data_IF_958177666768
#
_entry.id   IF_958177666768
#
_cell.length_a   1.000
_cell.length_b   1.000
_cell.length_c   1.000
_cell.angle_alpha   90.00
_cell.angle_beta   90.00
_cell.angle_gamma   90.00
#
_symmetry.space_group_name_H-M   'P 1'
#
loop_
_entity.id
_entity.type
_entity.pdbx_description
1 polymer ?
#
# COMPACT_ATOMS: atom_id res chain seq x y z
N UNK A 1 14.69 -13.92 13.35
CA UNK A 1 14.23 -12.17 12.82
C UNK A 1 12.42 -12.32 13.60
N UNK A 2 12.06 -11.03 13.71
CA UNK A 2 10.74 -10.82 14.65
C UNK A 2 9.60 -10.44 13.15
N UNK A 3 8.75 -10.88 13.16
CA UNK A 3 7.74 -10.55 12.39
C UNK A 3 6.53 -10.09 13.17
N UNK A 4 5.67 -8.45 12.33
CA UNK A 4 4.97 -7.75 13.16
C UNK A 4 3.99 -8.25 11.87
N UNK A 5 2.09 -8.63 12.58
CA UNK A 5 1.79 -9.04 11.62
C UNK A 5 0.57 -8.08 11.51
N UNK A 6 -0.14 -7.37 10.98
CA UNK A 6 -1.13 -6.48 10.88
C UNK A 6 -2.69 -7.59 10.72
N UNK A 7 -3.98 -7.20 11.19
CA UNK A 7 -4.99 -8.37 10.77
C UNK A 7 -6.13 -7.02 10.69
N UNK A 8 -6.94 -7.35 9.88
CA UNK A 8 -8.68 -7.17 9.34
C UNK A 8 -9.32 -7.05 10.73
N UNK A 9 -9.54 -6.52 11.73
CA UNK A 9 -10.47 -6.41 12.73
C UNK A 9 -11.79 -6.42 12.49
N UNK A 10 -12.29 -5.64 11.70
CA UNK A 10 -13.55 -5.30 11.62
C UNK A 10 -13.97 -5.61 10.01
N UNK A 11 -15.19 -6.10 9.75
CA UNK A 11 -15.15 -6.35 8.24
C UNK A 11 -15.51 -5.17 7.29
N UNK A 12 -14.54 -5.07 6.00
CA UNK A 12 -15.12 -3.61 5.15
C UNK A 12 -15.02 -4.20 4.00
N UNK A 13 -16.70 -3.60 2.82
CA UNK A 13 -16.18 -4.68 2.36
C UNK A 13 -16.67 -5.77 1.92
N UNK A 14 -15.47 -6.89 0.97
CA UNK A 14 -15.41 -8.03 0.64
C UNK A 14 -14.40 -8.86 1.70
N UNK A 15 -14.09 -8.10 2.57
CA UNK A 15 -12.75 -8.59 3.72
C UNK A 15 -13.38 -8.68 4.98
N UNK A 16 -13.42 -10.00 5.48
CA UNK A 16 -13.97 -10.36 6.57
C UNK A 16 -13.45 -9.78 7.54
N UNK A 17 -13.59 -9.02 9.08
CA UNK A 17 -12.91 -8.95 10.02
C UNK A 17 -12.74 -10.51 10.85
N UNK A 18 -11.79 -10.47 11.37
CA UNK A 18 -11.84 -11.72 12.04
C UNK A 18 -10.01 -11.73 12.90
N UNK A 19 -9.49 -10.74 12.81
CA UNK A 19 -8.28 -10.32 13.65
C UNK A 19 -8.33 -9.46 14.67
N UNK A 20 -7.48 -9.48 16.02
CA UNK A 20 -7.83 -8.43 17.02
C UNK A 20 -6.48 -7.21 17.03
N UNK A 21 -5.78 -7.77 15.56
CA UNK A 21 -4.94 -6.38 15.97
C UNK A 21 -3.68 -6.44 15.58
N UNK A 22 -2.26 -6.69 16.49
CA UNK A 22 -1.82 -6.90 16.18
C UNK A 22 -0.88 -8.34 16.49
N UNK A 23 -0.27 -9.18 15.52
CA UNK A 23 0.41 -10.29 16.46
C UNK A 23 1.99 -10.29 15.97
N UNK A 24 2.58 -10.83 17.00
CA UNK A 24 4.27 -10.85 17.12
C UNK A 24 4.90 -12.08 16.69
N UNK A 25 5.51 -12.64 16.25
CA UNK A 25 6.23 -13.98 15.68
C UNK A 25 7.88 -13.85 16.07
N UNK A 26 8.26 -15.23 16.08
CA UNK A 26 9.70 -15.17 15.85
C UNK A 26 9.78 -15.87 14.83
N UNK A 27 10.94 -16.07 13.73
CA UNK A 27 11.01 -16.91 13.28
C UNK A 27 12.57 -16.98 13.59
N UNK A 28 13.11 -18.55 13.33
CA UNK A 28 14.22 -19.01 14.12
C UNK A 28 15.14 -19.42 12.74
N UNK A 29 15.05 -19.54 11.24
CA UNK A 29 14.88 -19.92 10.28
C UNK A 29 14.27 -21.76 9.91
N UNK A 30 13.34 -22.13 10.56
CA UNK A 30 13.11 -23.24 10.35
C UNK A 30 11.29 -23.30 11.15
N UNK A 31 10.88 -22.32 11.43
CA UNK A 31 9.94 -22.32 12.30
C UNK A 31 9.58 -20.88 12.77
N UNK A 32 7.98 -20.57 12.93
CA UNK A 32 7.16 -19.50 13.01
C UNK A 32 6.65 -19.85 14.77
N UNK A 33 7.12 -19.21 15.20
CA UNK A 33 6.38 -19.07 16.62
C UNK A 33 5.71 -17.57 17.25
N UNK A 34 4.39 -17.55 17.60
CA UNK A 34 3.46 -17.27 17.78
C UNK A 34 4.31 -16.47 19.71
N UNK A 35 4.65 -15.03 19.50
CA UNK A 35 5.17 -14.83 20.71
C UNK A 35 3.95 -13.68 22.02
N UNK A 36 2.82 -12.94 21.07
CA UNK A 36 2.37 -11.54 21.43
C UNK A 36 1.38 -11.84 20.47
N UNK A 37 -0.28 -11.31 21.36
CA UNK A 37 -0.79 -10.57 20.23
C UNK A 37 -1.14 -9.09 20.89
N UNK A 38 -1.44 -8.14 20.87
CA UNK A 38 -1.80 -7.06 20.69
C UNK A 38 -3.03 -6.31 20.25
N UNK A 39 -4.20 -5.82 20.63
CA UNK A 39 -5.39 -5.29 20.40
C UNK A 39 -5.36 -3.94 19.59
N UNK A 40 -5.18 -4.14 18.28
CA UNK A 40 -5.92 -2.83 18.20
C UNK A 40 -6.52 -2.73 16.89
N UNK A 41 -7.06 -1.62 16.44
CA UNK A 41 -8.30 -1.45 15.46
C UNK A 41 -7.82 -1.41 14.08
N UNK A 42 -7.98 -2.20 13.52
CA UNK A 42 -7.52 -1.95 11.53
C UNK A 42 -6.04 -1.78 11.57
N UNK A 43 -5.50 -2.13 12.27
CA UNK A 43 -3.83 -1.85 11.94
C UNK A 43 -3.34 -2.13 10.41
N UNK A 44 -3.77 -1.55 9.54
CA UNK A 44 -3.45 -1.87 8.03
C UNK A 44 -1.74 -2.00 7.36
N UNK A 45 -1.00 -1.19 7.93
CA UNK A 45 0.57 -1.07 7.69
C UNK A 45 1.11 -0.35 8.32
N UNK A 46 2.30 -2.10 9.03
CA UNK A 46 3.69 -1.44 9.45
C UNK A 46 4.90 -1.07 9.15
N UNK A 47 5.31 -0.34 10.28
CA UNK A 47 6.89 0.10 9.66
C UNK A 47 7.62 -0.04 10.92
N UNK A 48 8.74 -0.69 10.83
CA UNK A 48 9.47 -0.70 11.99
C UNK A 48 10.67 0.13 11.67
N UNK A 49 11.36 0.89 12.42
CA UNK A 49 12.45 1.85 12.72
C UNK A 49 13.45 1.75 13.76
N UNK A 50 14.50 0.78 14.15
CA UNK A 50 14.77 0.06 15.25
C UNK A 50 14.10 -0.11 16.35
N UNK A 51 13.65 0.45 17.49
CA UNK A 51 12.56 0.16 18.85
C UNK A 51 11.78 0.63 18.72
N UNK A 52 11.03 1.19 17.47
CA UNK A 52 9.76 2.18 16.88
C UNK A 52 9.13 1.14 16.02
N UNK A 53 7.87 1.19 16.18
CA UNK A 53 6.72 0.37 15.05
C UNK A 53 5.46 1.75 15.39
N UNK A 54 5.49 1.82 13.69
CA UNK A 54 4.14 2.82 13.60
C UNK A 54 3.40 1.83 12.82
N UNK A 55 1.82 2.01 12.74
CA UNK A 55 0.84 1.57 12.06
C UNK A 55 -0.26 2.21 11.84
N UNK A 56 -1.06 2.20 10.97
CA UNK A 56 -2.32 2.98 10.34
C UNK A 56 -3.60 2.23 10.88
N UNK A 57 -4.38 2.80 11.59
CA UNK A 57 -5.38 2.57 11.78
C UNK A 57 -6.26 2.80 10.60
N UNK A 58 -6.64 1.96 9.61
CA UNK A 58 -7.96 1.94 8.71
C UNK A 58 -9.46 1.84 8.80
N UNK A 59 -9.51 2.98 9.72
CA UNK A 59 -11.29 3.29 9.74
C UNK A 59 -11.61 4.95 9.64
N UNK A 60 -12.75 4.51 9.34
CA UNK A 60 -13.27 6.25 9.17
C UNK A 60 -13.93 6.77 10.85
N UNK A 61 -13.77 6.30 11.71
CA UNK A 61 -14.43 6.12 13.04
C UNK A 61 -13.78 5.70 13.58
N UNK A 62 -12.28 6.22 14.15
CA UNK A 62 -11.36 5.74 15.34
C UNK A 62 -11.42 6.36 16.44
N UNK A 63 -12.09 7.22 17.03
CA UNK A 63 -12.67 7.57 18.53
C UNK A 63 -14.01 7.30 18.67
N UNK A 64 -14.73 6.23 17.95
CA UNK A 64 -15.77 5.97 18.65
C UNK A 64 -16.84 6.92 17.70
N UNK A 65 -16.19 8.38 17.35
CA UNK A 65 -17.65 9.30 17.05
C UNK A 65 -17.48 8.87 14.86
N UNK A 66 -18.61 9.02 14.69
CA UNK A 66 -19.48 8.99 13.05
C UNK A 66 -18.31 9.94 12.06
N UNK A 67 -17.26 9.88 11.63
CA UNK A 67 -16.86 10.21 10.39
C UNK A 67 -15.62 11.15 11.46
N UNK A 68 -15.08 10.62 12.38
CA UNK A 68 -13.99 10.97 13.26
C UNK A 68 -12.58 10.83 12.59
N UNK A 69 -12.57 10.04 11.29
CA UNK A 69 -11.21 10.10 10.69
C UNK A 69 -10.49 8.51 11.12
N UNK A 70 -9.48 8.01 10.24
CA UNK A 70 -8.96 7.16 10.72
C UNK A 70 -7.78 7.44 11.29
N UNK A 71 -6.90 6.71 12.20
CA UNK A 71 -5.64 6.21 13.48
C UNK A 71 -4.65 6.32 12.89
N UNK A 72 -3.86 6.27 13.80
CA UNK A 72 -2.19 6.09 13.92
C UNK A 72 -1.56 5.63 15.04
N UNK A 73 -1.10 4.91 15.08
CA UNK A 73 -0.50 4.10 16.54
C UNK A 73 1.05 4.10 16.57
N UNK A 74 1.60 4.23 17.94
CA UNK A 74 3.31 4.04 17.88
C UNK A 74 3.11 3.38 18.89
N UNK A 75 4.25 2.22 18.45
CA UNK A 75 4.71 1.13 19.56
C UNK A 75 6.16 1.43 20.35
N UNK A 76 6.69 0.69 21.22
CA UNK A 76 8.29 0.71 21.53
C UNK A 76 8.21 -0.47 21.29
N UNK A 77 9.17 -1.04 20.44
CA UNK A 77 9.84 -2.48 20.22
C UNK A 77 10.84 -3.22 21.69
N UNK A 78 10.50 -4.08 22.16
CA UNK A 78 11.93 -4.68 22.83
C UNK A 78 12.34 -5.21 21.93
N UNK A 79 13.54 -5.19 21.71
CA UNK A 79 15.00 -5.94 20.95
C UNK A 79 14.89 -7.17 21.42
N UNK A 80 15.11 -7.58 22.82
CA UNK A 80 14.89 -8.33 23.11
C UNK A 80 14.83 -9.83 22.48
N UNK A 81 13.27 -9.87 22.73
CA UNK A 81 11.93 -10.71 23.05
C UNK A 81 10.89 -10.29 21.45
N UNK A 82 11.01 -9.12 20.76
CA UNK A 82 10.33 -8.72 19.91
C UNK A 82 9.04 -8.20 20.14
N UNK A 83 8.77 -8.33 21.50
CA UNK A 83 7.54 -7.76 21.93
C UNK A 83 7.34 -6.15 21.81
N UNK A 84 6.23 -5.68 21.91
CA UNK A 84 5.73 -4.54 21.53
C UNK A 84 5.16 -3.79 22.98
N UNK A 85 4.69 -2.39 22.88
CA UNK A 85 3.93 -1.80 24.01
C UNK A 85 3.36 -0.75 23.05
N UNK A 86 2.14 -0.25 23.34
CA UNK A 86 1.81 1.54 22.42
C UNK A 86 2.68 2.05 23.83
N UNK A 87 2.84 3.01 22.71
CA UNK A 87 3.48 4.26 23.22
C UNK A 87 2.39 5.65 23.26
N UNK A 88 1.76 5.72 22.08
CA UNK A 88 1.08 6.85 21.59
C UNK A 88 -0.12 6.44 20.30
N UNK A 89 -1.38 7.00 20.14
CA UNK A 89 -1.82 6.91 18.90
C UNK A 89 -2.62 8.94 18.71
N UNK A 90 -2.56 8.69 17.72
CA UNK A 90 -3.22 10.12 16.79
C UNK A 90 -4.49 9.68 16.06
N UNK A 91 -5.72 10.87 15.94
CA UNK A 91 -6.25 10.85 14.52
C UNK A 91 -4.89 11.15 13.43
N UNK A 92 -5.86 10.44 12.25
CA UNK A 92 -4.87 10.63 11.18
C UNK A 92 -5.49 11.96 9.80
N UNK A 93 -6.19 12.96 10.61
CA UNK A 93 -6.73 13.74 10.13
C UNK A 93 -7.57 13.17 8.88
N UNK A 94 -7.77 12.45 8.63
CA UNK A 94 -8.67 11.88 7.32
C UNK A 94 -9.13 10.23 7.55
N UNK A 95 -9.64 9.95 6.11
CA UNK A 95 -10.90 8.83 6.09
C UNK A 95 -9.61 7.68 6.15
N UNK A 96 -9.68 6.25 6.59
CA UNK A 96 -8.92 5.33 6.25
C UNK A 96 -7.14 5.44 5.44
N UNK A 97 -6.65 5.79 6.64
CA UNK A 97 -5.34 5.95 6.50
C UNK A 97 -4.31 4.61 5.77
N UNK A 98 -3.78 4.90 4.49
CA UNK A 98 -3.33 3.86 3.77
C UNK A 98 -2.12 3.51 4.17
N UNK A 99 -1.78 4.28 4.87
CA UNK A 99 0.24 4.10 4.97
C UNK A 99 0.80 4.87 5.52
N UNK A 100 2.03 4.74 6.06
CA UNK A 100 2.87 5.68 7.26
C UNK A 100 4.26 5.58 7.04
N UNK A 101 5.15 6.80 6.95
CA UNK A 101 6.54 6.30 6.78
C UNK A 101 7.11 7.29 7.56
N UNK A 102 8.07 7.23 8.37
CA UNK A 102 9.03 8.31 9.04
C UNK A 102 10.04 8.59 8.07
N UNK A 103 10.37 10.20 8.07
CA UNK A 103 11.29 10.71 7.83
C UNK A 103 12.58 10.64 7.28
N UNK A 104 13.45 10.47 6.91
CA UNK A 104 15.05 10.23 7.16
C UNK A 104 15.91 10.52 8.57
N UNK A 105 15.19 11.48 8.59
CA UNK A 105 15.98 12.43 9.86
C UNK A 105 14.84 12.13 10.96
N UNK A 106 14.34 11.43 10.85
CA UNK A 106 13.08 10.91 12.11
C UNK A 106 12.18 12.13 13.43
N UNK A 107 12.51 12.80 12.45
CA UNK A 107 11.32 14.46 13.35
C UNK A 107 10.50 14.20 12.93
N UNK A 108 9.36 13.56 11.70
CA UNK A 108 8.37 13.95 10.79
C UNK A 108 7.63 12.11 10.76
N UNK A 109 6.19 11.85 10.53
CA UNK A 109 5.80 10.99 10.40
C UNK A 109 4.69 11.63 9.42
N UNK A 110 4.91 11.02 7.78
CA UNK A 110 3.72 10.85 7.29
C UNK A 110 2.72 10.08 6.94
N UNK A 111 1.60 10.54 6.99
CA UNK A 111 0.68 9.73 7.06
C UNK A 111 -0.47 9.71 5.61
N UNK A 112 -0.78 9.04 4.67
CA UNK A 112 -1.55 8.90 3.76
C UNK A 112 -2.75 8.50 4.16
N UNK A 113 -4.07 9.35 3.81
CA UNK A 113 -5.41 9.11 3.89
C UNK A 113 -6.19 8.84 2.69
N UNK A 114 -6.63 7.55 2.62
CA UNK A 114 -6.97 7.32 1.36
C UNK A 114 -8.50 7.67 1.14
N UNK A 115 -9.51 7.90 2.23
CA UNK A 115 -10.37 8.17 1.80
C UNK A 115 -11.53 7.31 1.54
N UNK A 116 -12.76 6.93 1.19
CA UNK A 116 -13.86 5.98 0.96
C UNK A 116 -13.96 5.91 -0.60
N UNK A 117 -13.96 4.85 -1.09
CA UNK A 117 -14.53 4.94 -2.24
C UNK A 117 -16.21 4.62 -2.33
N UNK A 118 -16.76 4.86 -1.45
CA UNK A 118 -18.45 4.98 -0.71
C UNK A 118 -18.59 6.66 -0.90
N UNK A 119 -19.62 6.90 -1.88
CA UNK A 119 -20.31 8.79 -1.76
C UNK A 119 -20.36 8.36 -0.44
N UNK A 120 -20.12 10.19 0.17
CA UNK A 120 -20.47 10.28 1.60
C UNK A 120 -22.19 11.11 1.79
N UNK A 121 -22.70 11.89 0.45
CA UNK A 121 -23.64 12.45 0.29
C UNK A 121 -23.68 12.68 -1.22
N UNK A 122 -25.18 13.09 -1.72
CA UNK A 122 -25.56 13.45 -2.98
C UNK A 122 -26.64 14.41 -2.60
N UNK A 123 -25.81 15.49 -3.78
CA UNK A 123 -27.30 16.76 -3.80
C UNK A 123 -27.67 17.36 -4.81
N UNK A 124 -28.44 18.01 -5.47
CA UNK A 124 -28.60 17.98 -6.90
C UNK A 124 -28.35 19.76 -6.84
N UNK A 125 -27.35 20.54 -7.67
CA UNK A 125 -26.88 21.65 -7.80
C UNK A 125 -27.50 21.76 -9.74
N UNK A 126 -27.29 23.21 -9.74
CA UNK A 126 -27.75 23.75 -11.19
C UNK A 126 -26.31 23.62 -12.10
N UNK A 127 -25.71 23.21 -13.25
CA UNK A 127 -24.48 23.80 -13.92
C UNK A 127 -24.87 24.81 -14.41
N UNK A 128 -24.01 25.22 -15.01
CA UNK A 128 -23.67 26.34 -15.93
C UNK A 128 -24.39 26.89 -16.94
N UNK A 129 -25.40 25.88 -17.38
CA UNK A 129 -26.65 25.79 -18.36
C UNK A 129 -27.89 26.27 -17.58
N UNK A 130 -28.16 25.75 -16.38
CA UNK A 130 -29.67 25.98 -15.47
C UNK A 130 -30.00 24.65 -15.62
N UNK A 131 -29.46 23.68 -15.89
CA UNK A 131 -30.28 22.47 -15.12
C UNK A 131 -29.60 21.59 -14.20
N UNK A 132 -30.39 20.92 -13.59
CA UNK A 132 -29.69 20.19 -12.48
C UNK A 132 -29.19 18.63 -12.61
N UNK A 133 -28.03 18.69 -12.29
CA UNK A 133 -27.38 17.45 -12.33
C UNK A 133 -26.65 17.18 -10.51
N UNK A 134 -26.96 15.71 -10.54
CA UNK A 134 -26.50 14.98 -9.77
C UNK A 134 -25.08 15.68 -9.20
N UNK A 135 -24.87 16.05 -7.69
CA UNK A 135 -23.10 16.37 -7.69
C UNK A 135 -23.26 15.14 -6.31
N UNK A 136 -21.86 14.20 -6.29
CA UNK A 136 -21.34 13.06 -5.33
C UNK A 136 -20.48 13.76 -4.78
N UNK A 137 -20.46 13.44 -3.71
CA UNK A 137 -19.41 13.88 -2.62
C UNK A 137 -18.32 12.86 -1.66
N UNK A 138 -17.28 12.50 -1.83
CA UNK A 138 -16.33 11.98 -1.16
C UNK A 138 -15.25 12.25 -0.22
N UNK A 139 -14.88 11.33 0.92
CA UNK A 139 -13.75 11.68 1.50
C UNK A 139 -12.85 12.15 0.98
N UNK A 140 -12.38 13.20 1.63
CA UNK A 140 -10.86 14.12 1.45
C UNK A 140 -9.59 12.69 1.66
N UNK A 141 -8.68 13.03 0.47
CA UNK A 141 -7.38 11.71 0.31
C UNK A 141 -6.86 13.33 0.79
N UNK A 142 -5.84 12.76 1.50
CA UNK A 142 -4.62 13.74 2.26
C UNK A 142 -3.31 12.93 2.93
N UNK A 143 -2.51 14.01 2.97
CA UNK A 143 -0.96 13.78 2.92
C UNK A 143 -1.06 14.37 4.55
N UNK A 144 -0.84 14.05 5.69
CA UNK A 144 -0.92 14.20 7.14
C UNK A 144 0.39 14.43 7.55
N UNK A 145 1.41 15.50 7.61
CA UNK A 145 2.66 15.67 8.40
C UNK A 145 2.61 15.42 9.63
N UNK A 146 3.15 14.59 10.57
CA UNK A 146 2.96 15.23 12.46
C UNK A 146 4.83 15.11 12.85
N UNK A 147 4.64 15.60 13.94
CA UNK A 147 5.88 15.49 14.35
C UNK A 147 6.20 14.58 15.20
N UNK A 148 7.27 13.47 15.27
CA UNK A 148 7.84 12.48 15.97
C UNK A 148 8.45 12.75 17.45
N UNK A 149 8.26 12.78 18.58
CA UNK A 149 8.60 13.04 19.38
C UNK A 149 10.13 12.45 19.89
N UNK A 150 10.99 12.69 20.99
CA UNK A 150 12.36 12.23 21.37
C UNK A 150 11.86 10.65 21.83
N UNK A 151 10.55 10.24 22.18
CA UNK A 151 10.55 8.87 22.74
C UNK A 151 9.97 8.16 21.86
N UNK A 152 9.42 8.68 20.10
CA UNK A 152 9.42 8.37 19.01
C UNK A 152 7.59 8.56 19.36
N UNK A 153 6.65 8.74 20.30
CA UNK A 153 5.44 8.94 20.45
C UNK A 153 5.04 9.79 18.88
N UNK A 154 3.66 9.73 18.46
CA UNK A 154 2.94 10.57 17.81
C UNK A 154 2.85 12.28 18.31
N UNK A 155 3.99 13.31 17.74
CA UNK A 155 2.96 14.61 18.39
C UNK A 155 2.14 15.06 17.47
N UNK A 156 1.80 16.48 17.76
CA UNK A 156 1.16 17.39 17.03
C UNK A 156 0.94 17.22 15.59
N UNK A 157 -0.10 17.41 14.84
CA UNK A 157 0.28 17.88 13.14
C UNK A 157 0.62 19.06 13.30
N UNK A 158 1.66 18.87 11.74
CA UNK A 158 2.44 20.12 11.61
C UNK A 158 1.57 20.79 10.25
N UNK A 159 1.06 19.87 9.66
CA UNK A 159 0.63 19.97 8.05
C UNK A 159 0.00 18.92 7.64
N UNK A 160 -1.24 19.68 6.22
CA UNK A 160 -2.36 18.77 6.39
C UNK A 160 -2.20 18.69 4.62
N UNK A 161 -2.14 18.27 3.69
CA UNK A 161 -2.44 18.81 2.07
C UNK A 161 -3.93 17.70 1.76
N UNK A 162 -4.53 18.21 1.27
CA UNK A 162 -5.90 17.64 0.62
C UNK A 162 -5.62 17.61 -0.83
N UNK A 163 -5.59 16.19 -1.07
CA UNK A 163 -5.28 16.29 -3.00
C UNK A 163 -6.97 15.68 -3.77
N UNK A 164 -7.18 16.41 -4.51
CA UNK A 164 -8.39 16.80 -5.21
C UNK A 164 -8.10 15.86 -6.65
N UNK A 165 -9.54 15.73 -7.19
CA UNK A 165 -9.17 15.18 -8.70
C UNK A 165 -9.47 13.75 -8.75
N UNK A 166 -9.88 13.16 -9.85
CA UNK A 166 -10.20 11.68 -9.99
C UNK A 166 -9.30 11.36 -11.61
N UNK A 167 -9.25 9.88 -12.14
CA UNK A 167 -8.58 9.15 -12.86
C UNK A 167 -9.69 8.72 -13.97
N UNK A 168 -8.91 7.90 -14.69
CA UNK A 168 -9.52 7.64 -16.25
C UNK A 168 -10.79 6.94 -15.78
N UNK A 169 -11.03 5.95 -14.73
CA UNK A 169 -12.53 5.73 -13.88
C UNK A 169 -13.17 6.78 -13.37
N UNK A 170 -13.59 7.88 -13.74
CA UNK A 170 -14.04 8.79 -12.73
C UNK A 170 -15.54 8.37 -12.40
N UNK A 171 -16.12 8.17 -13.44
CA UNK A 171 -17.67 7.83 -13.42
C UNK A 171 -17.73 6.31 -12.74
N UNK A 172 -17.36 5.70 -12.39
CA UNK A 172 -17.86 4.62 -11.35
C UNK A 172 -16.44 4.07 -10.66
N UNK A 173 -16.58 3.54 -9.78
CA UNK A 173 -15.79 2.45 -9.28
C UNK A 173 -14.62 3.42 -8.59
N UNK A 174 -13.23 2.65 -8.54
CA UNK A 174 -12.12 3.58 -7.50
C UNK A 174 -11.27 3.72 -7.57
N UNK A 175 -11.47 5.35 -8.86
CA UNK A 175 -11.36 6.66 -9.62
C UNK A 175 -11.97 7.63 -9.68
N UNK A 176 -13.11 7.79 -9.05
CA UNK A 176 -14.09 8.64 -8.98
C UNK A 176 -13.59 9.69 -7.66
N UNK A 177 -12.54 10.00 -6.98
CA UNK A 177 -12.05 11.14 -6.58
C UNK A 177 -10.41 10.56 -6.31
N UNK A 178 -9.89 11.34 -6.18
CA UNK A 178 -8.16 10.89 -4.71
C UNK A 178 -8.18 9.92 -4.06
N UNK A 179 -7.69 9.25 -4.06
CA UNK A 179 -7.35 7.77 -3.17
C UNK A 179 -5.82 8.26 -2.80
N UNK A 180 -4.61 8.27 -2.00
CA UNK A 180 -3.47 8.35 -1.91
C UNK A 180 -3.47 7.02 -1.02
N UNK A 181 -3.04 5.72 -1.56
CA UNK A 181 -2.33 4.99 -1.44
C UNK A 181 -1.19 3.89 -0.42
N UNK A 182 -0.02 5.13 -1.00
CA UNK A 182 1.07 4.47 -0.53
C UNK A 182 1.72 6.08 -0.54
N UNK A 183 2.54 6.30 0.53
CA UNK A 183 3.61 7.03 0.87
C UNK A 183 5.39 6.64 1.21
N UNK A 184 6.31 7.20 0.38
CA UNK A 184 7.66 6.65 1.05
C UNK A 184 8.42 8.25 1.46
N UNK A 185 9.74 8.54 1.38
CA UNK A 185 10.41 9.38 1.47
C UNK A 185 11.75 9.18 1.22
N UNK A 186 12.49 10.60 0.75
CA UNK A 186 13.97 10.44 0.68
C UNK A 186 14.65 11.41 0.65
N UNK A 187 15.11 11.69 1.77
CA UNK A 187 15.94 13.38 2.03
C UNK A 187 14.72 13.81 2.31
N UNK A 188 14.71 15.22 1.68
CA UNK A 188 13.48 16.39 2.13
C UNK A 188 12.33 15.98 1.12
N UNK A 189 11.88 14.70 0.20
CA UNK A 189 10.95 14.34 -0.57
C UNK A 189 10.30 13.50 0.15
N UNK A 190 9.05 13.42 -0.04
CA UNK A 190 7.67 12.62 0.11
C UNK A 190 7.41 12.22 -1.36
N UNK A 191 6.75 11.00 -1.31
CA UNK A 191 6.38 10.73 -3.14
C UNK A 191 5.10 9.93 -2.63
N UNK A 192 4.20 9.95 -2.61
CA UNK A 192 2.39 9.46 -3.01
C UNK A 192 1.98 8.83 -3.84
N UNK A 193 1.43 7.75 -3.89
CA UNK A 193 0.73 6.64 -5.13
C UNK A 193 -0.36 7.29 -4.72
N UNK A 194 -1.25 7.99 -5.94
CA UNK A 194 -2.85 8.58 -6.00
C UNK A 194 -3.42 7.18 -6.97
N UNK A 195 -3.82 6.50 -6.35
CA UNK A 195 -4.60 5.32 -7.16
C UNK A 195 -5.75 6.13 -7.53
N UNK A 196 -6.37 7.30 -7.42
CA UNK A 196 -7.61 8.15 -7.39
C UNK A 196 -7.72 8.52 -8.62
N UNK A 197 -6.41 9.24 -8.81
CA UNK A 197 -6.05 9.96 -10.29
C UNK A 197 -4.92 9.53 -11.25
N UNK A 198 -4.69 8.46 -10.79
CA UNK A 198 -3.45 8.03 -11.74
C UNK A 198 -2.19 8.59 -11.89
N UNK A 199 -1.76 9.40 -10.52
CA UNK A 199 -0.51 9.44 -10.46
C UNK A 199 0.34 9.91 -9.39
N UNK A 200 1.06 10.13 -9.21
CA UNK A 200 2.11 9.95 -8.07
C UNK A 200 2.27 12.17 -7.79
N UNK A 201 2.13 11.90 -7.03
CA UNK A 201 2.61 13.35 -5.84
C UNK A 201 3.65 13.24 -5.64
N UNK A 202 4.36 14.58 -5.72
CA UNK A 202 6.09 14.74 -5.24
C UNK A 202 5.98 15.63 -4.11
N UNK A 203 6.22 16.08 -2.77
CA UNK A 203 6.22 16.65 -2.24
C UNK A 203 7.64 17.10 -1.52
N UNK A 204 7.81 18.55 -1.52
CA UNK A 204 8.82 18.89 -0.53
C UNK A 204 8.66 19.57 0.97
N UNK A 205 9.06 19.11 2.17
CA UNK A 205 8.94 19.86 3.23
C UNK A 205 9.48 20.83 3.81
N UNK A 206 9.27 21.67 3.99
CA UNK A 206 10.45 22.96 4.93
C UNK A 206 9.33 23.85 5.92
N UNK A 207 9.87 23.79 6.82
CA UNK A 207 9.30 25.04 7.97
C UNK A 207 8.24 24.15 8.19
N UNK A 208 8.04 22.99 8.51
CA UNK A 208 6.65 22.00 9.08
C UNK A 208 5.75 22.40 7.97
N UNK A 209 5.78 22.75 6.63
CA UNK A 209 5.25 22.60 5.55
C UNK A 209 5.26 21.97 4.23
N UNK A 210 3.93 21.00 3.63
CA UNK A 210 4.02 20.38 2.63
C UNK A 210 4.26 21.36 1.51
N UNK A 211 4.99 20.97 0.51
CA UNK A 211 4.86 22.10 -0.99
C UNK A 211 4.46 20.95 -2.21
N UNK A 212 3.60 21.11 -2.86
CA UNK A 212 3.91 19.91 -4.26
C UNK A 212 4.84 20.49 -4.86
N UNK A 213 5.70 19.34 -5.56
CA UNK A 213 6.73 19.96 -6.55
C UNK A 213 6.64 19.21 -7.70
N UNK A 214 5.80 18.14 -8.05
CA UNK A 214 5.21 17.29 -8.66
C UNK A 214 4.69 16.72 -9.14
N UNK A 215 3.11 16.81 -9.84
CA UNK A 215 2.64 15.66 -9.98
C UNK A 215 2.82 15.09 -11.27
N UNK A 216 3.17 13.63 -11.38
CA UNK A 216 3.84 12.97 -11.91
C UNK A 216 2.77 11.97 -12.38
N UNK A 217 2.20 12.19 -14.38
CA UNK A 217 1.46 11.00 -14.83
C UNK A 217 2.23 9.59 -14.23
N UNK A 218 1.09 8.21 -14.32
CA UNK A 218 1.46 7.14 -14.70
C UNK A 218 0.41 6.75 -16.00
N UNK A 219 0.06 5.10 -16.31
CA UNK A 219 -0.31 4.97 -17.35
C UNK A 219 -2.18 5.48 -16.93
N UNK A 220 -2.95 5.62 -17.82
CA UNK A 220 -4.43 6.45 -17.28
C UNK A 220 -5.23 4.65 -16.89
N UNK A 221 -5.59 4.66 -15.78
CA UNK A 221 -6.31 3.86 -15.53
C UNK A 221 -5.94 2.56 -14.76
N UNK A 222 -4.45 3.20 -14.89
CA UNK A 222 -3.83 1.72 -13.99
C UNK A 222 -4.26 1.80 -12.47
N UNK A 223 -4.22 3.26 -11.90
CA UNK A 223 -3.97 3.03 -10.35
C UNK A 223 -2.99 2.80 -9.82
N UNK A 224 -1.48 3.92 -9.74
CA UNK A 224 -0.97 3.37 -9.02
C UNK A 224 -0.81 2.87 -7.00
N UNK A 225 -0.62 2.08 -6.70
CA UNK A 225 -0.90 1.09 -5.34
C UNK A 225 0.05 1.69 -4.44
N UNK A 226 1.36 1.15 -4.56
CA UNK A 226 2.20 0.79 -3.64
C UNK A 226 3.89 1.08 -4.40
N UNK A 227 4.82 1.73 -3.71
CA UNK A 227 6.37 1.82 -4.41
C UNK A 227 7.54 1.59 -3.88
N UNK A 228 8.04 1.16 -4.13
CA UNK A 228 9.98 1.17 -3.24
C UNK A 228 10.68 2.43 -3.97
N UNK A 229 11.54 2.64 -2.99
CA UNK A 229 12.55 3.05 -3.58
C UNK A 229 13.87 3.12 -3.33
N UNK A 230 14.88 2.74 -4.33
CA UNK A 230 15.76 2.02 -3.86
C UNK A 230 17.40 2.95 -4.85
N UNK A 231 18.45 3.46 -4.26
CA UNK A 231 19.16 4.04 -4.74
C UNK A 231 18.57 5.96 -5.52
N UNK A 232 18.50 5.42 -6.79
CA UNK A 232 18.02 6.74 -7.62
C UNK A 232 16.95 6.17 -8.18
N UNK A 233 16.31 5.25 -8.42
CA UNK A 233 15.07 4.22 -8.68
C UNK A 233 13.99 4.41 -7.70
N UNK A 234 12.80 4.42 -8.53
CA UNK A 234 11.28 4.36 -8.02
C UNK A 234 10.26 3.23 -8.62
N UNK A 235 10.37 1.92 -8.32
CA UNK A 235 9.25 1.16 -8.61
C UNK A 235 8.14 1.65 -8.12
N UNK A 236 7.35 1.26 -9.19
CA UNK A 236 5.42 1.61 -8.88
C UNK A 236 4.72 0.43 -9.51
N UNK A 237 3.66 0.20 -8.33
CA UNK A 237 2.88 -0.83 -8.84
C UNK A 237 1.66 -0.30 -8.95
N UNK A 238 0.77 -1.00 -9.60
CA UNK A 238 -0.84 -0.90 -10.48
C UNK A 238 -1.64 -1.65 -9.96
N UNK A 239 -2.84 -1.35 -9.35
CA UNK A 239 -3.58 -1.98 -9.04
C UNK A 239 -4.58 -2.72 -10.14
N UNK A 240 -4.56 -1.88 -10.71
CA UNK A 240 -5.76 -2.21 -11.66
C UNK A 240 -5.31 -3.22 -12.87
N UNK A 241 -4.05 -3.01 -13.09
CA UNK A 241 -3.06 -3.65 -14.37
C UNK A 241 -2.08 -4.04 -13.74
N UNK A 242 -1.88 -5.40 -13.51
CA UNK A 242 -0.54 -6.55 -13.58
C UNK A 242 0.38 -5.95 -14.12
N UNK A 243 1.06 -4.69 -13.92
CA UNK A 243 2.60 -4.21 -14.11
C UNK A 243 3.20 -3.01 -12.58
N UNK A 244 4.29 -3.01 -13.21
CA UNK A 244 5.26 -2.07 -12.44
C UNK A 244 6.26 -1.16 -13.29
N UNK A 245 6.06 0.37 -13.15
CA UNK A 245 6.93 1.41 -14.24
C UNK A 245 7.90 1.41 -12.71
N UNK A 246 9.33 1.90 -13.67
CA UNK A 246 10.36 1.90 -13.70
C UNK A 246 10.82 3.47 -14.02
N UNK A 247 11.07 4.32 -12.66
CA UNK A 247 11.37 5.85 -12.60
C UNK A 247 12.64 6.15 -12.36
N UNK A 248 13.24 7.01 -13.03
CA UNK A 248 14.62 7.50 -12.39
C UNK A 248 14.23 8.70 -11.41
N UNK A 249 14.87 8.98 -10.25
CA UNK A 249 14.90 9.95 -9.60
C UNK A 249 15.95 10.93 -9.47
N UNK A 250 16.06 12.19 -10.25
CA UNK A 250 16.67 13.41 -10.04
C UNK A 250 15.79 14.32 -9.50
N UNK A 251 16.87 15.15 -8.39
CA UNK A 251 16.71 16.15 -7.81
C UNK A 251 15.47 16.26 -7.10
N UNK A 252 14.93 15.13 -6.73
CA UNK A 252 13.54 14.81 -5.76
C UNK A 252 12.21 14.33 -6.80
N UNK A 253 12.40 14.59 -8.48
CA UNK A 253 11.78 14.74 -9.26
C UNK A 253 11.88 13.33 -10.00
N UNK A 254 10.33 12.40 -10.27
CA UNK A 254 10.59 11.37 -11.11
C UNK A 254 10.33 11.19 -12.87
N UNK A 255 11.57 10.35 -12.77
CA UNK A 255 11.12 10.52 -14.86
C UNK A 255 10.81 9.17 -15.30
N UNK A 256 10.15 8.60 -15.78
CA UNK A 256 9.74 7.16 -16.61
C UNK A 256 10.56 6.62 -17.50
N UNK A 257 11.13 5.32 -17.04
CA UNK A 257 12.56 4.50 -17.64
C UNK A 257 11.32 3.63 -18.70
N UNK A 258 10.77 2.95 -17.55
CA UNK A 258 10.16 1.50 -18.62
C UNK A 258 9.04 1.35 -17.31
N UNK A 259 8.41 0.20 -18.14
CA UNK A 259 6.77 -0.47 -17.93
C UNK A 259 7.42 -1.81 -17.82
N UNK A 260 7.18 -2.59 -17.06
CA UNK A 260 7.02 -4.47 -17.36
C UNK A 260 6.11 -5.17 -16.07
N UNK A 261 5.39 -6.05 -17.42
CA UNK A 261 4.68 -6.89 -16.51
C UNK A 261 4.79 -7.86 -15.70
N UNK A 262 3.82 -8.06 -14.54
CA UNK A 262 4.47 -8.80 -13.70
C UNK A 262 3.41 -10.50 -13.58
N UNK A 263 2.74 -10.33 -14.65
CA UNK A 263 2.46 -11.84 -14.63
C UNK A 263 3.15 -12.90 -15.91
N UNK A 264 2.39 -13.74 -16.37
CA UNK A 264 3.76 -14.49 -17.44
C UNK A 264 2.84 -13.94 -19.10
N UNK A 265 3.80 -13.97 -19.95
CA UNK A 265 3.41 -13.75 -21.19
C UNK A 265 1.66 -14.13 -21.58
N UNK A 266 1.72 -15.03 -21.42
CA UNK A 266 0.15 -15.91 -21.52
C UNK A 266 -1.28 -15.30 -20.93
N UNK A 267 -1.03 -14.61 -19.76
CA UNK A 267 -1.94 -13.73 -19.39
C UNK A 267 -2.32 -12.86 -20.03
N UNK A 268 -1.39 -12.50 -20.81
CA UNK A 268 -1.49 -11.11 -21.49
C UNK A 268 -2.02 -11.19 -22.89
N UNK A 269 -2.15 -12.41 -23.12
CA UNK A 269 -2.52 -13.14 -24.57
C UNK A 269 -4.13 -12.81 -24.27
N UNK A 270 -4.54 -12.86 -23.08
CA UNK A 270 -6.26 -13.39 -22.36
C UNK A 270 -6.58 -12.05 -21.77
N UNK A 271 -5.58 -11.00 -21.01
CA UNK A 271 -6.40 -9.81 -20.30
C UNK A 271 -4.82 -8.92 -21.18
N UNK A 272 -4.86 -8.24 -22.02
CA UNK A 272 -4.12 -7.29 -22.74
C UNK A 272 -3.83 -5.91 -21.60
N UNK A 273 -2.57 -5.58 -21.97
CA UNK A 273 -2.37 -4.66 -21.18
C UNK A 273 -3.20 -3.22 -22.03
N UNK A 274 -4.05 -2.37 -21.41
CA UNK A 274 -5.20 -1.33 -22.10
C UNK A 274 -4.05 -0.05 -22.64
N UNK A 275 -3.91 0.44 -23.43
CA UNK A 275 -3.60 2.12 -23.70
C UNK A 275 -4.79 3.11 -23.74
N UNK A 276 -4.80 3.61 -23.12
CA UNK A 276 -5.51 5.18 -22.56
C UNK A 276 -5.29 6.46 -23.27
N UNK A 277 -5.12 7.09 -24.26
CA UNK A 277 -4.90 8.15 -24.55
C UNK A 277 -5.55 9.34 -23.81
N UNK A 278 -6.46 9.30 -23.41
CA UNK A 278 -7.09 10.41 -22.79
C UNK A 278 -7.07 10.22 -20.98
N UNK A 279 -7.58 11.64 -20.52
CA UNK A 279 -7.43 11.45 -19.20
C UNK A 279 -8.65 10.96 -18.32
N UNK A 280 -9.81 10.34 -18.96
CA UNK A 280 -11.11 10.35 -18.47
C UNK A 280 -11.78 9.13 -19.66
N UNK A 281 -12.58 8.40 -19.00
CA UNK A 281 -13.68 7.45 -20.30
C UNK A 281 -14.65 8.69 -20.43
N UNK A 282 -15.14 8.20 -21.18
CA UNK A 282 -16.61 8.90 -21.97
C UNK A 282 -17.47 8.36 -21.95
N UNK A 283 -17.56 7.08 -20.99
CA UNK A 283 -18.76 6.57 -20.53
C UNK A 283 -19.00 6.27 -18.86
N UNK A 284 -20.15 6.34 -18.53
CA UNK A 284 -20.37 5.84 -17.29
C UNK A 284 -20.44 4.29 -17.42
N UNK A 285 -18.81 4.15 -17.11
CA UNK A 285 -18.33 2.74 -16.89
C UNK A 285 -18.00 2.79 -15.96
N UNK A 286 -18.78 1.34 -14.73
CA UNK A 286 -18.27 0.78 -13.35
C UNK A 286 -16.51 0.84 -13.60
N UNK A 287 -15.93 0.68 -13.30
CA UNK A 287 -14.59 0.16 -13.55
C UNK A 287 -14.70 -0.85 -12.96
N UNK A 288 -14.30 -1.89 -14.60
CA UNK A 288 -14.50 -3.32 -14.25
C UNK A 288 -13.14 -4.00 -14.56
N UNK A 289 -12.42 -3.50 -14.56
CA UNK A 289 -11.21 -3.81 -14.14
C UNK A 289 -10.49 -4.06 -13.06
N UNK A 290 -10.18 -5.44 -12.49
CA UNK A 290 -9.77 -5.88 -11.83
C UNK A 290 -10.90 -6.49 -10.56
N UNK A 291 -11.85 -5.13 -10.65
CA UNK A 291 -12.77 -5.30 -9.25
C UNK A 291 -14.37 -6.45 -9.92
N UNK A 292 -14.16 -5.74 -11.25
CA UNK A 292 -15.49 -6.64 -11.83
C UNK A 292 -15.23 -7.39 -12.37
N UNK A 293 -13.93 -8.12 -13.02
CA UNK A 293 -13.69 -9.31 -13.67
C UNK A 293 -12.44 -10.04 -12.84
N UNK A 294 -13.25 -10.75 -11.55
CA UNK A 294 -12.84 -11.76 -10.74
C UNK A 294 -12.02 -12.65 -10.61
N UNK A 295 -11.03 -12.54 -12.38
CA UNK A 295 -10.21 -13.55 -13.15
C UNK A 295 -9.15 -12.67 -13.50
N UNK A 296 -8.69 -11.38 -13.25
CA UNK A 296 -8.03 -10.93 -13.19
C UNK A 296 -7.06 -10.58 -12.14
N UNK A 297 -5.67 -10.37 -12.38
CA UNK A 297 -4.90 -10.02 -11.06
C UNK A 297 -4.97 -9.05 -11.07
N UNK A 298 -5.13 -8.69 -9.63
CA UNK A 298 -5.02 -7.22 -8.88
C UNK A 298 -3.91 -7.00 -8.20
N UNK A 299 -3.11 -6.64 -8.11
CA UNK A 299 -1.37 -6.42 -7.73
C UNK A 299 -1.83 -5.71 -6.34
N UNK A 300 -1.32 -5.85 -5.35
CA UNK A 300 -1.37 -6.00 -3.84
C UNK A 300 -0.10 -4.70 -3.43
N UNK A 301 1.11 -5.59 -2.99
CA UNK A 301 2.38 -5.22 -2.56
C UNK A 301 3.35 -5.26 -3.45
N UNK A 302 4.52 -4.27 -3.06
CA UNK A 302 5.84 -4.85 -3.61
C UNK A 302 6.75 -4.18 -2.93
N UNK A 303 7.68 -5.03 -2.99
CA UNK A 303 9.69 -5.13 -2.35
C UNK A 303 10.62 -5.27 -3.24
N UNK A 304 11.04 -4.38 -2.93
CA UNK A 304 12.79 -4.57 -3.75
C UNK A 304 13.74 -4.86 -2.79
N UNK A 305 14.60 -6.07 -3.01
CA UNK A 305 15.72 -6.45 -2.68
C UNK A 305 16.88 -6.47 -3.76
N UNK A 306 18.07 -5.58 -3.43
CA UNK A 306 19.12 -5.33 -4.44
C UNK A 306 18.33 -5.00 -5.82
N UNK A 307 18.81 -5.35 -7.34
CA UNK A 307 17.96 -5.95 -8.57
C UNK A 307 16.82 -6.04 -8.48
N UNK A 308 16.12 -7.41 -7.75
CA UNK A 308 15.38 -7.86 -7.56
C UNK A 308 14.07 -7.38 -6.95
N UNK A 309 12.59 -7.25 -7.94
CA UNK A 309 11.74 -6.61 -7.51
C UNK A 309 10.38 -7.84 -7.30
N UNK A 310 10.08 -7.56 -6.11
CA UNK A 310 8.86 -8.80 -5.92
C UNK A 310 7.36 -8.23 -6.01
N UNK A 311 6.71 -8.39 -6.90
CA UNK A 311 5.48 -8.42 -6.47
C UNK A 311 4.27 -9.27 -6.01
N UNK A 312 3.13 -9.18 -5.26
CA UNK A 312 1.77 -10.04 -4.70
C UNK A 312 1.20 -9.40 -5.46
N UNK A 313 0.47 -10.36 -6.52
CA UNK A 313 -0.79 -10.45 -7.20
C UNK A 313 -2.30 -11.56 -7.02
N UNK A 314 -3.25 -10.48 -6.30
CA UNK A 314 -3.97 -11.40 -5.94
C UNK A 314 -5.05 -11.70 -7.05
N UNK A 315 -5.57 -12.92 -7.01
CA UNK A 315 -6.45 -13.33 -7.52
C UNK A 315 -7.92 -14.15 -7.21
N UNK A 316 -9.16 -13.78 -7.19
CA UNK A 316 -10.26 -13.88 -6.60
C UNK A 316 -11.01 -14.94 -6.95
N UNK A 317 -10.16 -15.26 -8.42
CA UNK A 317 -11.33 -16.43 -9.35
C UNK A 317 -10.00 -17.94 -9.01
N UNK A 318 -8.94 -17.62 -8.70
CA UNK A 318 -7.97 -18.48 -8.71
C UNK A 318 -7.16 -18.38 -7.60
N UNK A 319 -5.89 -19.01 -7.71
CA UNK A 319 -4.96 -18.61 -6.94
C UNK A 319 -3.95 -16.98 -7.30
N UNK A 320 -3.77 -16.67 -6.21
CA UNK A 320 -2.65 -15.40 -6.35
C UNK A 320 -1.04 -15.92 -5.98
N UNK A 321 -0.54 -15.06 -6.64
CA UNK A 321 0.79 -15.37 -7.10
C UNK A 321 2.14 -14.39 -6.51
N UNK A 322 3.18 -14.28 -6.34
CA UNK A 322 4.05 -13.62 -6.36
C UNK A 322 5.03 -13.72 -7.39
N UNK A 323 4.83 -12.70 -8.24
CA UNK A 323 6.07 -12.44 -9.12
C UNK A 323 7.38 -12.21 -8.84
N UNK A 324 8.38 -12.50 -9.57
CA UNK A 324 10.18 -11.81 -9.06
C UNK A 324 10.13 -11.05 -10.79
N UNK A 325 10.57 -9.80 -11.29
CA UNK A 325 11.52 -9.02 -11.44
C UNK A 325 12.43 -8.99 -11.41
N UNK A 326 13.56 -8.59 -12.32
CA UNK A 326 15.03 -8.35 -12.01
C UNK A 326 15.26 -7.01 -13.01
N UNK A 327 15.87 -5.87 -12.36
CA UNK A 327 16.25 -4.45 -12.98
C UNK A 327 17.65 -5.03 -13.57
N UNK A 328 17.31 -4.88 -14.95
CA UNK A 328 19.00 -4.52 -15.92
C UNK A 328 19.13 -3.56 -16.32
N UNK A 329 19.99 -2.56 -16.33
CA UNK A 329 20.03 -1.85 -17.45
C UNK A 329 19.03 -0.48 -17.11
N UNK A 330 18.22 -0.72 -16.24
CA UNK A 330 17.35 0.96 -16.30
C UNK A 330 16.33 -0.09 -17.23
N UNK A 331 16.18 -1.37 -17.16
CA UNK A 331 14.73 -2.21 -17.73
C UNK A 331 13.95 -2.82 -16.41
N UNK A 332 13.11 -3.38 -16.16
CA UNK A 332 12.74 -4.31 -15.61
C UNK A 332 12.19 -5.53 -16.46
N UNK A 333 12.85 -6.70 -15.99
CA UNK A 333 12.54 -7.86 -16.61
C UNK A 333 11.62 -8.95 -15.77
N UNK A 334 10.86 -9.31 -16.50
CA UNK A 334 9.70 -10.51 -15.78
C UNK A 334 10.49 -11.70 -15.62
N UNK A 335 11.05 -12.70 -14.62
CA UNK A 335 11.48 -13.85 -14.13
C UNK A 335 10.42 -14.80 -14.38
N UNK A 336 9.65 -14.99 -12.91
CA UNK A 336 8.72 -15.70 -13.33
C UNK A 336 7.10 -15.33 -12.19
N UNK A 337 7.09 -16.42 -11.79
CA UNK A 337 5.67 -16.06 -11.12
C UNK A 337 5.51 -17.43 -10.46
N UNK A 338 5.10 -17.59 -8.98
CA UNK A 338 4.72 -18.63 -8.36
C UNK A 338 3.47 -18.58 -7.45
N UNK A 339 2.35 -19.69 -7.83
CA UNK A 339 1.33 -19.93 -7.44
C UNK A 339 1.40 -20.03 -5.56
N UNK A 340 0.39 -19.36 -4.91
CA UNK A 340 0.23 -19.26 -3.74
C UNK A 340 -1.33 -20.58 -3.29
N UNK A 341 -1.17 -20.68 -2.12
CA UNK A 341 -1.72 -21.54 -1.74
C UNK A 341 -3.36 -21.07 -1.14
N UNK A 342 -3.67 -19.60 -1.81
CA UNK A 342 -4.66 -18.72 -1.44
C UNK A 342 -4.51 -17.63 -2.94
N UNK A 343 -5.85 -17.16 -2.49
CA UNK A 343 -6.25 -15.59 -3.47
C UNK A 343 -5.94 -14.47 -3.12
N UNK A 344 -5.44 -13.97 -1.75
CA UNK A 344 -5.38 -13.00 -1.46
C UNK A 344 -4.37 -12.39 -1.14
N UNK A 345 -2.90 -12.51 -1.29
CA UNK A 345 -1.92 -11.84 -0.87
C UNK A 345 -1.47 -10.56 -0.72
N UNK A 346 -2.02 -9.81 0.33
CA UNK A 346 -2.00 -8.60 0.78
C UNK A 346 -0.84 -8.06 1.03
N UNK A 347 0.23 -8.49 2.29
CA UNK A 347 0.99 -7.93 2.46
C UNK A 347 2.03 -9.59 2.46
N UNK A 348 3.31 -8.40 2.29
CA UNK A 348 4.50 -10.10 2.07
C UNK A 348 5.68 -9.24 2.64
N UNK A 349 6.72 -9.83 2.48
CA UNK A 349 8.09 -9.06 3.19
C UNK A 349 9.36 -10.02 2.98
N UNK A 350 10.33 -9.44 2.25
CA UNK A 350 11.88 -10.36 2.16
C UNK A 350 12.47 -10.20 3.57
N UNK A 351 13.15 -10.98 3.85
CA UNK A 351 14.03 -11.01 5.37
C UNK A 351 15.14 -9.79 4.37
N UNK A 352 15.59 -9.41 6.08
CA UNK A 352 16.92 -8.41 5.67
C UNK A 352 18.18 -8.93 4.72
N UNK A 353 18.30 -10.33 5.03
CA UNK A 353 19.45 -10.91 3.95
C UNK A 353 19.10 -11.46 3.01
N UNK A 354 17.87 -11.21 2.46
CA UNK A 354 16.95 -11.95 1.29
C UNK A 354 17.31 -13.48 1.20
N UNK A 355 16.77 -13.94 2.29
CA UNK A 355 16.74 -15.69 2.18
C UNK A 355 16.11 -16.16 2.35
N UNK A 356 14.72 -15.35 3.11
CA UNK A 356 13.75 -15.68 3.19
C UNK A 356 12.60 -14.50 2.80
N UNK A 357 11.10 -15.15 2.23
CA UNK A 357 9.94 -14.72 1.37
C UNK A 357 8.83 -14.82 2.71
N UNK A 358 7.99 -14.09 3.33
CA UNK A 358 6.85 -13.96 3.95
C UNK A 358 6.00 -13.69 3.27
N UNK A 359 4.57 -14.26 3.33
CA UNK A 359 3.53 -13.69 2.70
C UNK A 359 2.32 -13.59 3.58
N UNK A 360 1.48 -13.16 3.91
CA UNK A 360 0.23 -13.18 4.76
C UNK A 360 -0.84 -13.00 3.59
N UNK A 361 -1.43 -14.36 3.48
CA UNK A 361 -3.05 -14.77 2.73
C UNK A 361 -3.64 -14.65 3.50
N UNK A 362 -4.74 -13.42 3.17
CA UNK A 362 -5.59 -13.03 3.59
C UNK A 362 -7.12 -13.73 3.49
N UNK A 363 -7.46 -14.94 2.60
CA UNK A 363 -8.81 -15.13 2.63
C UNK A 363 -7.90 -16.58 3.29
N UNK A 364 -6.73 -17.13 3.63
CA UNK A 364 -6.74 -17.90 4.19
C UNK A 364 -6.64 -17.63 5.78
N UNK A 365 -6.35 -16.13 6.03
CA UNK A 365 -5.89 -16.05 7.15
C UNK A 365 -4.44 -16.99 7.63
N UNK A 366 -3.25 -16.87 7.10
CA UNK A 366 -2.34 -17.54 6.94
C UNK A 366 -1.51 -16.84 7.08
N UNK A 367 0.23 -17.12 7.50
CA UNK A 367 1.41 -16.85 7.14
C UNK A 367 2.20 -17.24 6.62
N UNK A 368 2.94 -17.62 4.93
CA UNK A 368 3.80 -18.60 4.91
C UNK A 368 5.08 -17.85 4.41
N UNK A 369 6.41 -18.61 5.10
CA UNK A 369 7.53 -18.71 4.73
C UNK A 369 8.07 -19.20 3.44
N UNK A 370 8.73 -19.00 2.79
CA UNK A 370 9.06 -19.58 1.73
C UNK A 370 10.52 -19.01 1.12
N UNK A 371 11.76 -20.52 1.30
CA UNK A 371 13.56 -20.09 1.17
C UNK A 371 13.34 -19.62 -0.66
N UNK A 372 14.44 -17.99 -0.51
CA UNK A 372 14.62 -17.66 -1.10
C UNK A 372 16.21 -18.34 -1.97
N UNK A 373 16.45 -19.22 -3.22
CA UNK A 373 17.67 -18.93 -3.67
C UNK A 373 18.81 -18.13 -3.35
N UNK A 374 20.14 -18.30 -3.27
CA UNK A 374 20.81 -17.64 -2.64
C UNK A 374 21.05 -16.59 -3.79
N UNK A 375 21.12 -16.90 -5.22
CA UNK A 375 21.84 -16.51 -6.25
C UNK A 375 20.50 -15.97 -7.34
N UNK A 376 19.59 -16.38 -7.36
CA UNK A 376 18.29 -16.19 -8.27
C UNK A 376 17.42 -15.42 -7.71
N UNK A 377 17.42 -15.46 -6.16
CA UNK A 377 16.45 -14.87 -5.30
C UNK A 377 14.91 -15.66 -6.07
N UNK A 378 15.15 -16.36 -6.89
CA UNK A 378 13.73 -17.44 -7.13
C UNK A 378 12.75 -18.18 -5.68
N UNK A 379 11.96 -18.38 -5.17
CA UNK A 379 11.02 -19.15 -4.65
C UNK A 379 11.32 -20.49 -4.54
N UNK A 380 12.29 -21.56 -3.48
CA UNK A 380 12.35 -22.71 -3.79
C UNK A 380 11.47 -23.63 -3.40
N UNK A 381 10.83 -23.70 -1.70
CA UNK A 381 10.23 -23.83 -1.44
C UNK A 381 9.81 -23.30 -0.10
N UNK A 382 8.59 -23.83 0.43
CA UNK A 382 8.07 -23.64 1.22
C UNK A 382 8.41 -23.95 2.59
N UNK A 383 8.96 -23.27 3.72
CA UNK A 383 9.70 -23.59 4.69
C UNK A 383 8.64 -23.44 6.04
N UNK A 384 7.35 -22.77 6.28
CA UNK A 384 6.84 -23.14 7.15
C UNK A 384 5.48 -22.48 7.35
N UNK A 385 4.61 -21.92 8.10
CA UNK A 385 3.61 -21.17 7.68
C UNK A 385 2.89 -21.72 9.00
N UNK A 386 2.04 -20.28 9.30
CA UNK A 386 1.33 -19.89 11.03
C UNK A 386 0.14 -19.58 10.72
N UNK A 387 -0.96 -19.73 11.43
CA UNK A 387 -2.17 -19.38 11.24
C UNK A 387 -2.25 -17.67 12.19
N UNK A 388 -2.88 -16.68 11.77
CA UNK A 388 -2.94 -15.60 12.03
C UNK A 388 -4.40 -15.13 11.17
N UNK A 389 -5.62 -14.98 11.77
CA UNK A 389 -6.90 -14.85 11.65
C UNK A 389 -6.45 -13.17 10.94
N UNK A 390 -7.10 -12.87 9.73
CA UNK A 390 -7.38 -11.71 9.28
C UNK A 390 -5.94 -11.14 8.77
N UNK A 391 -5.00 -11.76 8.84
CA UNK A 391 -3.70 -11.22 8.64
C UNK A 391 -3.73 -10.56 7.34
N UNK A 392 -3.34 -9.42 7.09
CA UNK A 392 -3.29 -8.18 5.55
C UNK A 392 -1.78 -7.62 4.99
N UNK A 393 -1.00 -7.08 6.50
CA UNK A 393 0.08 -6.84 6.49
C UNK A 393 0.87 -7.27 6.77
N UNK A 394 2.29 -7.34 6.93
CA UNK A 394 3.69 -7.64 7.50
C UNK A 394 5.12 -6.76 7.74
N UNK A 395 5.67 -6.28 8.72
CA UNK A 395 6.96 -5.88 8.61
C UNK A 395 8.31 -7.00 9.47
N UNK A 396 8.84 -7.13 9.12
CA UNK A 396 10.08 -8.40 8.88
C UNK A 396 11.28 -7.66 9.60
N UNK A 397 12.11 -7.78 10.82
CA UNK A 397 13.25 -7.20 11.21
C UNK A 397 14.38 -8.07 11.67
#
# INVERSE_FOLDING_TARGET
MYIYAGSITESTGSLKGSGKGITVFSFDGEHLQKLQEVEDVQPSILKVYGDRLYCTNEVKDFTGLNGSGGGVSAYAVNKTDGTIQKISQSISYGSRPSYVVKSDDGKHLFVTNHGSHTTVTCHYIKNNLGQFVLERQFDDSSVAMFAVQKDGSIGNLQDLQVIHGSGYWCHGGGQSTSHLHCVKTKGEYIYTCNRGKDTIEVFTYKNNRLQLIQECQCPYGYAPRHMEILGEYTFVLYENYPAVSLFQLKQGKLYALDISITMPKTYYDVYPLPHFDKPHADKEEINTCGMADKRRAMPSDIHVFKEYVYVSNRCFSSFGTVSLLKMEKEKLAYTASYALPGKDPRGFAVSKDGNYLFVALCDTGKIYVYALDPLTKEIVKEVDHIYCPGVSSLAVV
#
